data_IF_908799759406
#
_entry.id   IF_908799759406
#
_cell.length_a   1.000
_cell.length_b   1.000
_cell.length_c   1.000
_cell.angle_alpha   90.00
_cell.angle_beta   90.00
_cell.angle_gamma   90.00
#
_symmetry.space_group_name_H-M   'P 1'
#
loop_
_entity.id
_entity.type
_entity.pdbx_description
1 polymer ?
#
# COMPACT_ATOMS: atom_id res chain seq x y z
N UNK A 1 55.22 27.05 -43.85
CA UNK A 1 55.33 26.81 -42.46
C UNK A 1 54.72 28.01 -41.68
N UNK A 2 54.61 29.13 -42.44
CA UNK A 2 53.71 30.48 -41.87
C UNK A 2 52.51 29.98 -41.54
N UNK A 3 51.50 29.22 -42.02
CA UNK A 3 50.15 29.39 -41.45
C UNK A 3 50.07 28.00 -39.80
N UNK A 4 50.95 27.70 -39.95
CA UNK A 4 50.92 26.93 -38.48
C UNK A 4 51.05 27.75 -37.40
N UNK A 5 51.82 28.57 -37.54
CA UNK A 5 52.20 29.52 -36.41
C UNK A 5 51.20 30.68 -36.49
N UNK A 6 50.42 31.35 -37.69
CA UNK A 6 49.41 32.20 -36.78
C UNK A 6 47.99 31.09 -36.21
N UNK A 7 48.01 29.71 -36.85
CA UNK A 7 47.31 29.39 -35.47
C UNK A 7 47.48 29.30 -34.18
N UNK A 8 48.83 28.93 -33.56
CA UNK A 8 49.23 28.95 -32.43
C UNK A 8 48.88 30.47 -31.93
N UNK A 9 49.31 31.58 -32.70
CA UNK A 9 48.91 32.77 -32.52
C UNK A 9 47.39 33.11 -32.22
N UNK A 10 46.99 32.80 -32.90
CA UNK A 10 45.53 32.41 -32.72
C UNK A 10 44.78 31.77 -31.49
N UNK A 11 45.34 30.46 -31.52
CA UNK A 11 44.90 29.90 -30.02
C UNK A 11 45.59 30.29 -28.73
N UNK A 12 46.87 30.99 -28.74
CA UNK A 12 47.89 31.31 -27.45
C UNK A 12 46.54 33.04 -26.96
N UNK A 13 45.86 33.71 -28.42
CA UNK A 13 45.22 35.01 -27.92
C UNK A 13 43.98 34.61 -27.95
N UNK A 14 43.10 33.73 -27.99
CA UNK A 14 41.80 33.35 -27.32
C UNK A 14 42.06 32.84 -26.27
N UNK A 15 43.31 32.17 -25.48
CA UNK A 15 43.24 31.10 -24.30
C UNK A 15 43.36 32.20 -23.33
N UNK A 16 44.05 33.23 -23.63
CA UNK A 16 44.77 34.73 -23.27
C UNK A 16 43.18 35.32 -22.65
N UNK A 17 42.59 35.78 -23.86
CA UNK A 17 41.37 36.41 -23.63
C UNK A 17 40.01 35.49 -22.37
N UNK A 18 40.09 34.51 -23.15
CA UNK A 18 39.56 33.50 -22.23
C UNK A 18 39.92 33.49 -20.76
N UNK A 19 41.21 33.37 -20.37
CA UNK A 19 41.87 33.62 -18.54
C UNK A 19 41.97 34.55 -18.75
N UNK A 20 41.09 35.93 -19.18
CA UNK A 20 41.17 37.22 -18.70
C UNK A 20 39.91 37.36 -17.75
N UNK A 21 38.40 37.05 -18.77
CA UNK A 21 37.69 36.59 -18.07
C UNK A 21 37.07 36.40 -16.71
N UNK A 22 37.14 36.98 -15.72
CA UNK A 22 36.68 36.83 -14.13
C UNK A 22 35.68 35.69 -14.23
N UNK A 23 36.18 34.34 -13.61
CA UNK A 23 35.12 33.77 -13.04
C UNK A 23 34.28 33.88 -11.91
N UNK A 24 33.10 33.68 -12.76
CA UNK A 24 31.26 34.02 -11.90
C UNK A 24 31.45 32.77 -10.98
N UNK A 25 32.03 32.98 -10.05
CA UNK A 25 31.96 31.74 -8.89
C UNK A 25 30.57 32.13 -8.37
N UNK A 26 29.74 31.13 -8.34
CA UNK A 26 28.39 30.62 -7.78
C UNK A 26 28.63 31.48 -6.01
N UNK A 27 27.26 31.74 -5.43
CA UNK A 27 27.53 32.61 -3.97
C UNK A 27 27.58 31.53 -3.23
N UNK A 28 27.84 31.86 -2.17
CA UNK A 28 28.51 30.82 -1.05
C UNK A 28 27.10 30.17 -0.73
N UNK A 29 26.15 30.42 -0.86
CA UNK A 29 25.12 29.83 -0.81
C UNK A 29 24.32 29.05 -1.64
N UNK A 30 24.76 28.64 -3.02
CA UNK A 30 24.46 28.60 -4.08
C UNK A 30 23.92 26.99 -3.65
N UNK A 31 24.80 25.97 -3.70
CA UNK A 31 24.58 25.01 -2.74
C UNK A 31 23.19 24.18 -1.97
N UNK A 32 23.58 25.26 -0.89
CA UNK A 32 22.69 25.32 -0.05
C UNK A 32 21.06 25.53 -0.43
N UNK A 33 21.03 26.48 -1.27
CA UNK A 33 19.79 27.25 -1.59
C UNK A 33 19.19 26.39 -2.34
N UNK A 34 20.33 25.39 -3.78
CA UNK A 34 19.28 24.57 -4.77
C UNK A 34 19.19 22.94 -3.84
N UNK A 35 19.78 22.53 -2.83
CA UNK A 35 19.76 21.77 -2.27
C UNK A 35 17.84 22.04 -1.37
N UNK A 36 18.03 22.95 -1.20
CA UNK A 36 16.51 23.59 -0.04
C UNK A 36 15.27 23.02 -0.94
N UNK A 37 15.66 23.82 -2.46
CA UNK A 37 15.11 23.68 -3.43
C UNK A 37 14.47 22.70 -4.11
N UNK A 38 15.64 21.25 -3.79
CA UNK A 38 15.58 20.05 -4.27
C UNK A 38 14.37 19.25 -3.41
N UNK A 39 14.86 19.62 -2.53
CA UNK A 39 14.42 18.81 -0.90
C UNK A 39 12.68 19.40 -0.93
N UNK A 40 12.59 20.67 -0.92
CA UNK A 40 10.63 21.12 -1.17
C UNK A 40 10.11 20.78 -2.23
N UNK A 41 10.86 20.49 -3.54
CA UNK A 41 10.43 20.29 -4.38
C UNK A 41 9.50 18.00 -4.72
N UNK A 42 10.92 17.33 -3.78
CA UNK A 42 10.98 16.62 -3.80
C UNK A 42 9.85 15.76 -2.55
N UNK A 43 10.04 17.00 -1.65
CA UNK A 43 8.96 16.26 -0.30
C UNK A 43 7.42 16.47 -1.11
N UNK A 44 6.92 17.23 -2.03
CA UNK A 44 5.50 17.62 -2.35
C UNK A 44 5.25 16.58 -3.47
N UNK A 45 6.64 15.74 -4.41
CA UNK A 45 6.68 14.84 -4.92
C UNK A 45 6.45 13.70 -4.47
N UNK A 46 7.03 13.33 -3.66
CA UNK A 46 6.80 11.95 -2.60
C UNK A 46 5.14 11.65 -2.33
N UNK A 47 5.18 10.81 -3.18
CA UNK A 47 4.04 9.63 -3.48
C UNK A 47 2.85 9.78 -2.40
N UNK A 48 2.10 10.63 -2.78
CA UNK A 48 0.51 10.64 -2.28
C UNK A 48 0.48 9.13 -2.70
N UNK A 49 0.46 8.08 -1.40
CA UNK A 49 0.28 6.68 -1.66
C UNK A 49 -1.28 6.62 -1.63
N UNK A 50 -1.99 7.12 -3.24
CA UNK A 50 -3.41 6.99 -3.30
C UNK A 50 -3.72 5.89 -2.98
N UNK A 51 -4.54 6.10 -1.62
CA UNK A 51 -5.17 4.52 -0.64
C UNK A 51 -6.24 3.86 -1.58
N UNK A 52 -6.15 2.82 -2.36
CA UNK A 52 -6.84 2.00 -2.97
C UNK A 52 -8.02 2.06 -2.71
N UNK A 53 -8.99 2.50 -1.79
CA UNK A 53 -10.19 2.37 -1.46
C UNK A 53 -10.06 3.94 0.09
N UNK A 54 -10.81 4.97 -0.82
CA UNK A 54 -10.98 6.17 0.00
C UNK A 54 -11.69 5.47 1.63
N UNK A 55 -11.32 6.09 2.50
CA UNK A 55 -11.67 5.84 3.64
C UNK A 55 -13.53 6.04 3.91
N UNK A 56 -14.61 6.70 2.71
CA UNK A 56 -15.95 6.46 2.28
C UNK A 56 -16.31 4.70 1.56
N UNK A 57 -15.14 4.34 1.07
CA UNK A 57 -15.21 2.89 0.21
C UNK A 57 -15.40 2.13 1.71
N UNK A 58 -13.83 2.03 2.37
CA UNK A 58 -13.76 0.89 3.42
C UNK A 58 -15.59 0.87 4.50
N UNK A 59 -16.27 2.20 4.89
CA UNK A 59 -17.66 2.22 5.36
C UNK A 59 -18.60 1.63 4.99
N UNK A 60 -18.72 1.58 3.26
CA UNK A 60 -19.75 1.19 2.28
C UNK A 60 -19.30 -0.84 2.46
N UNK A 61 -17.91 -0.99 2.57
CA UNK A 61 -17.53 -2.70 2.62
C UNK A 61 -18.00 -2.92 3.81
N UNK A 62 -17.82 -2.35 5.10
CA UNK A 62 -17.91 -2.56 6.21
C UNK A 62 -20.21 -2.84 6.38
N UNK A 63 -20.61 -1.92 6.01
CA UNK A 63 -22.19 -1.75 5.88
C UNK A 63 -22.63 -3.08 5.21
N UNK A 64 -22.23 -3.09 4.02
CA UNK A 64 -22.53 -4.28 3.16
C UNK A 64 -22.30 -5.87 3.58
N UNK A 65 -21.02 -6.37 4.29
CA UNK A 65 -20.42 -7.07 4.86
C UNK A 65 -21.23 -7.49 6.61
N UNK A 66 -22.02 -6.19 6.93
CA UNK A 66 -23.15 -6.04 8.22
C UNK A 66 -24.32 -6.49 7.04
N UNK A 67 -24.80 -5.80 6.50
CA UNK A 67 -25.90 -6.14 5.98
C UNK A 67 -26.61 -7.73 5.40
N UNK A 68 -25.41 -8.41 4.64
CA UNK A 68 -25.12 -9.61 4.36
C UNK A 68 -25.40 -10.55 5.74
N UNK A 69 -24.70 -10.20 6.82
CA UNK A 69 -24.53 -11.20 7.60
C UNK A 69 -25.38 -10.43 8.64
N UNK A 70 -26.60 -9.71 9.12
CA UNK A 70 -27.94 -9.11 9.42
C UNK A 70 -29.80 -9.59 9.16
N UNK A 71 -29.09 -9.55 7.88
CA UNK A 71 -30.41 -9.92 6.98
C UNK A 71 -31.02 -11.37 7.60
N UNK A 72 -29.59 -12.21 7.14
CA UNK A 72 -30.46 -13.97 7.60
C UNK A 72 -31.08 -13.23 9.48
N UNK A 73 -30.35 -12.96 10.14
CA UNK A 73 -30.59 -13.05 11.52
C UNK A 73 -32.34 -12.35 11.96
N UNK A 74 -32.78 -11.35 10.64
CA UNK A 74 -33.87 -10.80 10.89
C UNK A 74 -34.94 -11.54 10.17
N UNK A 75 -34.26 -11.96 8.91
CA UNK A 75 -35.83 -12.72 7.72
C UNK A 75 -35.91 -14.13 8.64
N UNK A 76 -35.73 -14.35 10.15
CA UNK A 76 -36.59 -15.87 10.64
C UNK A 76 -37.81 -16.58 9.90
N UNK A 77 -38.83 -15.66 9.19
CA UNK A 77 -39.97 -16.27 9.09
C UNK A 77 -40.05 -16.44 7.19
N UNK A 78 -39.60 -15.74 6.39
CA UNK A 78 -39.83 -16.28 4.65
C UNK A 78 -38.76 -16.31 3.72
N UNK A 79 -37.35 -17.22 3.66
CA UNK A 79 -36.74 -17.40 2.94
C UNK A 79 -37.00 -17.31 1.23
N UNK A 80 -36.43 -16.34 0.66
CA UNK A 80 -36.31 -16.34 -0.44
C UNK A 80 -35.09 -16.85 -1.20
N UNK A 81 -33.82 -17.28 0.00
CA UNK A 81 -32.68 -18.07 -0.57
C UNK A 81 -32.87 -19.36 -0.30
N UNK A 82 -32.94 -20.45 -1.53
CA UNK A 82 -32.70 -21.72 -0.90
C UNK A 82 -31.16 -22.13 0.00
N UNK A 83 -30.50 -21.34 0.85
CA UNK A 83 -29.48 -21.81 1.82
C UNK A 83 -29.90 -23.27 1.84
N UNK A 84 -29.01 -24.13 1.19
CA UNK A 84 -29.18 -25.32 1.78
C UNK A 84 -28.64 -25.21 3.12
N UNK A 85 -29.89 -26.10 4.52
CA UNK A 85 -29.70 -26.20 5.86
C UNK A 85 -28.21 -26.67 6.04
N UNK A 86 -27.49 -25.45 6.59
CA UNK A 86 -26.26 -26.25 6.76
C UNK A 86 -26.23 -27.27 7.85
N UNK A 87 -26.58 -28.15 8.01
CA UNK A 87 -27.17 -28.92 8.76
C UNK A 87 -25.31 -28.88 9.80
N UNK A 88 -25.40 -27.92 11.16
CA UNK A 88 -23.98 -27.97 11.95
C UNK A 88 -24.15 -29.60 12.57
N UNK A 89 -24.94 -30.43 12.45
CA UNK A 89 -24.94 -31.84 13.49
C UNK A 89 -23.41 -32.09 13.75
N UNK A 90 -22.44 -32.87 12.27
CA UNK A 90 -21.03 -32.41 12.55
C UNK A 90 -20.72 -31.64 13.81
N UNK A 91 -20.91 -30.49 14.27
CA UNK A 91 -20.85 -29.96 15.23
C UNK A 91 -20.75 -30.28 17.06
N UNK A 92 -22.25 -31.08 16.97
CA UNK A 92 -22.77 -32.09 18.14
C UNK A 92 -21.49 -32.89 18.09
N UNK A 93 -20.91 -33.81 17.11
CA UNK A 93 -20.31 -34.89 17.08
C UNK A 93 -18.47 -33.95 17.52
N UNK A 94 -18.42 -32.99 17.65
CA UNK A 94 -17.37 -32.26 17.99
C UNK A 94 -17.34 -32.00 19.37
N UNK A 95 -16.56 -33.22 20.28
CA UNK A 95 -16.78 -33.44 21.64
C UNK A 95 -15.44 -32.33 21.99
N UNK A 96 -15.14 -31.12 22.42
CA UNK A 96 -14.59 -29.80 22.86
C UNK A 96 -14.26 -30.51 24.15
N UNK A 97 -12.74 -31.00 23.99
CA UNK A 97 -12.20 -31.61 25.67
C UNK A 97 -12.57 -30.44 26.35
N UNK A 98 -12.83 -30.57 27.95
CA UNK A 98 -13.10 -29.56 29.11
C UNK A 98 -11.95 -28.85 28.97
N UNK A 99 -10.35 -28.95 28.62
CA UNK A 99 -9.42 -28.15 28.73
C UNK A 99 -9.66 -26.38 28.18
N UNK A 100 -10.34 -26.22 27.60
CA UNK A 100 -10.83 -25.16 27.31
C UNK A 100 -11.83 -24.34 28.30
N UNK A 101 -12.11 -25.09 29.09
CA UNK A 101 -13.61 -24.74 30.16
C UNK A 101 -12.26 -24.33 31.49
N UNK A 102 -10.75 -24.69 31.88
CA UNK A 102 -10.06 -23.53 32.64
C UNK A 102 -9.65 -22.60 31.95
N UNK A 103 -10.09 -22.59 30.95
CA UNK A 103 -9.11 -21.48 29.98
C UNK A 103 -9.99 -19.49 30.15
N UNK A 104 -9.60 -19.15 31.00
CA UNK A 104 -9.81 -17.52 31.57
C UNK A 104 -9.15 -16.83 29.82
N UNK A 105 -10.47 -16.78 28.94
CA UNK A 105 -9.85 -15.73 28.00
C UNK A 105 -10.03 -14.54 27.60
N UNK A 106 -9.22 -13.64 28.09
CA UNK A 106 -8.92 -12.56 27.69
C UNK A 106 -9.96 -11.92 26.78
N UNK A 107 -10.00 -10.81 26.98
CA UNK A 107 -11.20 -9.93 25.47
C UNK A 107 -10.10 -9.64 24.74
N UNK A 108 -9.09 -9.84 25.25
CA UNK A 108 -7.66 -9.35 24.18
C UNK A 108 -7.78 -10.78 23.07
N UNK A 109 -7.48 -11.87 23.72
CA UNK A 109 -7.29 -13.19 23.31
C UNK A 109 -8.75 -13.69 22.25
N UNK A 110 -9.73 -13.11 22.63
CA UNK A 110 -10.74 -13.12 22.17
C UNK A 110 -11.39 -12.24 20.55
N UNK A 111 -10.90 -10.97 21.01
CA UNK A 111 -10.48 -9.97 19.75
C UNK A 111 -9.50 -10.58 18.46
N UNK A 112 -8.23 -11.39 19.46
CA UNK A 112 -7.64 -11.79 18.32
C UNK A 112 -8.13 -12.91 17.16
N UNK A 113 -8.63 -14.02 18.13
CA UNK A 113 -9.34 -14.63 17.54
C UNK A 113 -10.32 -14.69 16.56
N UNK A 114 -11.03 -13.73 16.89
CA UNK A 114 -12.22 -13.00 15.59
C UNK A 114 -11.68 -12.45 14.38
N UNK A 115 -10.53 -11.37 14.99
CA UNK A 115 -10.06 -10.95 13.77
C UNK A 115 -8.82 -11.79 13.07
N UNK A 116 -8.55 -12.96 13.12
CA UNK A 116 -7.44 -13.84 12.97
C UNK A 116 -8.60 -14.41 12.34
N UNK A 117 -10.00 -15.20 12.69
CA UNK A 117 -10.54 -16.35 12.06
C UNK A 117 -11.06 -15.04 10.93
N UNK A 118 -11.64 -14.32 10.64
CA UNK A 118 -12.06 -12.86 9.37
C UNK A 118 -11.06 -13.05 8.42
N UNK A 119 -9.42 -13.03 9.07
CA UNK A 119 -8.84 -12.84 7.98
C UNK A 119 -8.11 -14.27 7.12
N UNK A 120 -8.28 -15.35 7.83
CA UNK A 120 -8.58 -16.49 7.52
C UNK A 120 -9.37 -16.62 6.50
N UNK A 121 -10.42 -16.64 6.56
CA UNK A 121 -11.62 -16.66 5.52
C UNK A 121 -11.18 -15.58 3.86
N UNK A 122 -10.35 -14.37 4.51
CA UNK A 122 -9.98 -13.71 3.33
C UNK A 122 -8.87 -14.32 2.57
N UNK A 123 -8.15 -14.55 3.46
CA UNK A 123 -6.45 -15.26 2.56
C UNK A 123 -7.33 -16.89 1.70
N UNK A 124 -7.96 -17.27 2.51
CA UNK A 124 -9.22 -18.79 1.51
C UNK A 124 -9.88 -18.08 0.02
N UNK A 125 -11.01 -16.90 0.11
CA UNK A 125 -11.15 -16.24 -0.72
C UNK A 125 -10.15 -16.14 -1.77
N UNK A 126 -8.80 -15.33 -1.48
CA UNK A 126 -8.36 -15.01 -1.96
C UNK A 126 -7.24 -15.94 -2.81
N UNK A 127 -7.33 -17.10 -2.10
CA UNK A 127 -6.10 -18.21 -2.93
C UNK A 127 -7.30 -18.45 -4.26
N UNK A 128 -8.52 -19.06 -3.63
CA UNK A 128 -9.06 -19.69 -4.24
C UNK A 128 -9.53 -18.61 -5.58
N UNK A 129 -9.24 -17.19 -5.77
CA UNK A 129 -9.36 -16.33 -6.56
C UNK A 129 -7.89 -16.68 -7.56
N UNK A 130 -7.20 -17.01 -6.95
CA UNK A 130 -5.96 -16.94 -7.40
C UNK A 130 -6.04 -18.45 -8.52
N UNK A 131 -6.06 -19.37 -7.86
CA UNK A 131 -6.12 -20.93 -8.44
C UNK A 131 -7.29 -20.62 -9.36
N UNK A 132 -8.86 -20.22 -9.36
CA UNK A 132 -9.72 -20.18 -10.46
C UNK A 132 -8.79 -19.44 -11.51
N UNK A 133 -8.35 -18.56 -11.44
CA UNK A 133 -7.60 -18.16 -12.19
C UNK A 133 -6.39 -18.75 -13.10
N UNK A 134 -6.67 -19.70 -12.55
CA UNK A 134 -4.89 -20.23 -13.54
C UNK A 134 -5.35 -21.86 -13.84
N UNK A 135 -6.89 -22.02 -13.77
CA UNK A 135 -7.43 -23.47 -14.33
C UNK A 135 -8.47 -23.14 -15.31
N UNK A 136 -8.47 -21.63 -16.20
CA UNK A 136 -9.14 -21.45 -17.32
C UNK A 136 -7.98 -21.25 -18.31
#
# INVERSE_FOLDING_TARGET
>A
MEEINNNKELDAFAKKYVKEIKMESPSKDFTASLMNKIVVEHQKSVFVSKELISKKGWFVIFLSVLAVVLIPFKSSEKSFINIPKLDFYFFDKIQIPNFLDNLKVSNTVFYAIFFFGLMFFAQVVFLKNHFNKRLD
#
